data_IF_085355990811
#
_entry.id   IF_085355990811
#
_cell.length_a   1.000
_cell.length_b   1.000
_cell.length_c   1.000
_cell.angle_alpha   90.00
_cell.angle_beta   90.00
_cell.angle_gamma   90.00
#
_symmetry.space_group_name_H-M   'P 1'
#
loop_
_entity.id
_entity.type
_entity.pdbx_description
1 polymer ?
#
# COMPACT_ATOMS: atom_id res chain seq x y z
N UNK A 1 24.79 -28.52 8.46
CA UNK A 1 24.01 -27.69 8.30
C UNK A 1 22.61 -28.07 8.44
N UNK A 2 21.58 -27.60 8.77
CA UNK A 2 20.30 -28.55 8.33
C UNK A 2 19.67 -27.51 7.44
N UNK A 3 19.51 -27.85 6.22
CA UNK A 3 18.38 -27.21 5.34
C UNK A 3 17.41 -26.39 6.43
N UNK A 4 16.89 -25.21 5.87
CA UNK A 4 15.36 -24.26 6.66
C UNK A 4 14.93 -25.72 5.75
N UNK A 5 13.38 -26.34 6.42
CA UNK A 5 12.04 -26.87 6.16
C UNK A 5 11.39 -25.97 5.63
N UNK A 6 10.61 -25.51 4.35
CA UNK A 6 9.74 -24.78 3.96
C UNK A 6 8.33 -25.64 4.26
N UNK A 7 7.38 -25.01 4.67
CA UNK A 7 5.74 -25.57 4.70
C UNK A 7 5.60 -25.95 3.17
N UNK A 8 4.94 -26.61 3.16
CA UNK A 8 4.17 -26.90 1.97
C UNK A 8 2.98 -25.91 2.00
N UNK A 9 2.10 -25.74 3.49
CA UNK A 9 0.88 -24.50 3.48
C UNK A 9 1.12 -23.21 2.94
N UNK A 10 0.80 -22.78 2.24
CA UNK A 10 0.80 -21.24 1.48
C UNK A 10 0.43 -20.08 2.51
N UNK A 11 1.24 -18.92 2.27
CA UNK A 11 0.37 -17.93 3.48
C UNK A 11 -0.60 -17.76 3.00
N UNK A 12 -1.27 -17.26 3.95
CA UNK A 12 -2.61 -16.92 3.33
C UNK A 12 -3.41 -15.45 2.68
N UNK A 13 -3.92 -14.68 1.98
CA UNK A 13 -3.35 -13.74 1.74
C UNK A 13 -4.11 -12.69 3.26
N UNK A 14 -4.82 -12.84 3.87
CA UNK A 14 -5.67 -12.00 5.24
C UNK A 14 -3.81 -11.50 6.01
N UNK A 15 -2.82 -12.03 5.93
CA UNK A 15 -1.58 -12.12 6.70
C UNK A 15 -0.67 -10.75 5.77
N UNK A 16 -1.20 -10.48 4.90
CA UNK A 16 -0.86 -9.74 4.54
C UNK A 16 -1.38 -8.10 4.27
N UNK A 17 -1.17 -7.24 5.52
CA UNK A 17 -2.12 -6.66 5.61
C UNK A 17 -1.63 -5.25 5.06
N UNK A 18 -2.48 -3.77 4.49
CA UNK A 18 -2.01 -2.82 3.97
C UNK A 18 -2.94 -1.56 4.88
N UNK A 19 -2.32 -0.40 5.37
CA UNK A 19 -2.75 -0.07 5.89
C UNK A 19 -2.69 1.71 6.05
N UNK A 20 -3.46 2.50 5.54
CA UNK A 20 -3.66 4.03 5.02
C UNK A 20 -3.79 4.55 6.04
N UNK A 21 -2.98 5.69 6.31
CA UNK A 21 -3.22 6.98 7.43
C UNK A 21 -4.03 7.89 6.85
N UNK A 22 -5.53 7.78 7.37
CA UNK A 22 -6.71 8.62 6.79
C UNK A 22 -6.53 10.08 7.67
N UNK A 23 -5.61 10.37 8.18
CA UNK A 23 -5.61 11.80 8.91
C UNK A 23 -4.60 12.48 7.57
N UNK A 24 -4.12 11.99 6.84
CA UNK A 24 -3.61 12.70 5.54
C UNK A 24 -2.96 13.99 6.26
N UNK A 25 -1.65 13.58 6.84
CA UNK A 25 -0.64 14.20 7.56
C UNK A 25 -0.91 15.14 8.99
N UNK A 26 -1.88 15.07 9.21
CA UNK A 26 -2.64 14.95 10.62
C UNK A 26 -1.42 15.04 11.70
N UNK A 27 -1.78 15.46 13.00
CA UNK A 27 -0.64 15.56 14.24
C UNK A 27 -0.71 14.01 14.88
N UNK A 28 -2.24 13.38 14.77
CA UNK A 28 -2.56 11.99 15.05
C UNK A 28 -2.89 11.25 13.77
N UNK A 29 -1.90 10.21 13.79
CA UNK A 29 -1.91 9.22 12.58
C UNK A 29 -3.54 8.38 12.68
N UNK A 30 -4.00 7.62 12.24
CA UNK A 30 -5.21 7.11 11.80
C UNK A 30 -5.47 6.08 10.92
N UNK A 31 -4.62 4.93 11.12
CA UNK A 31 -4.36 3.90 10.19
C UNK A 31 -5.43 3.17 10.08
N UNK A 32 -6.12 3.52 8.66
CA UNK A 32 -7.24 2.15 8.10
C UNK A 32 -7.21 1.27 7.19
N UNK A 33 -7.13 -0.16 7.55
CA UNK A 33 -6.89 -1.05 7.08
C UNK A 33 -7.50 -1.77 5.95
N UNK A 34 -7.19 -1.56 4.60
CA UNK A 34 -7.22 -1.73 3.18
C UNK A 34 -7.99 -3.48 3.38
N UNK A 35 -9.13 -3.74 2.95
CA UNK A 35 -9.06 -4.76 2.44
C UNK A 35 -10.58 -5.44 2.35
N UNK A 36 -11.63 -4.62 3.00
CA UNK A 36 -12.96 -5.05 2.92
C UNK A 36 -13.63 -4.70 1.66
N UNK A 37 -14.49 -5.75 0.98
CA UNK A 37 -14.88 -5.30 -0.07
C UNK A 37 -13.73 -6.07 -1.59
N UNK A 38 -12.02 -5.87 -1.50
CA UNK A 38 -11.34 -6.18 -1.82
C UNK A 38 -11.10 -7.75 -2.13
N UNK A 39 -11.12 -8.00 -3.51
CA UNK A 39 -10.65 -9.47 -4.01
C UNK A 39 -9.62 -9.45 -3.89
N UNK A 40 -8.80 -8.74 -4.64
CA UNK A 40 -7.48 -8.29 -4.76
C UNK A 40 -6.46 -6.98 -5.02
N UNK A 41 -5.75 -7.12 -4.20
CA UNK A 41 -4.93 -5.70 -4.32
C UNK A 41 -3.78 -6.30 -4.09
N UNK A 42 -2.79 -5.59 -5.38
CA UNK A 42 -1.60 -5.53 -5.27
C UNK A 42 -0.46 -4.75 -5.20
N UNK A 43 1.31 -4.30 -5.26
CA UNK A 43 1.39 -3.43 -5.21
C UNK A 43 2.56 -3.51 -6.69
N UNK A 44 2.05 -3.01 -7.55
CA UNK A 44 3.12 -2.93 -8.63
C UNK A 44 4.07 -2.12 -8.93
N UNK A 45 5.34 -3.26 -8.69
CA UNK A 45 6.74 -1.97 -8.50
C UNK A 45 7.28 -1.47 -9.73
N UNK A 46 6.53 -2.36 -11.28
CA UNK A 46 7.24 -1.37 -12.08
C UNK A 46 8.75 -0.98 -12.72
N UNK A 47 9.09 -1.87 -12.43
CA UNK A 47 10.76 -1.99 -12.70
C UNK A 47 11.42 -1.49 -14.08
N UNK A 48 11.94 -0.35 -13.72
CA UNK A 48 12.95 0.11 -15.03
C UNK A 48 13.74 -0.59 -15.32
N UNK A 49 13.79 -1.60 -16.26
CA UNK A 49 14.87 -2.51 -16.50
C UNK A 49 15.47 -2.23 -17.95
N UNK A 50 16.60 -2.12 -18.52
CA UNK A 50 17.13 -1.69 -20.17
C UNK A 50 18.17 -3.02 -20.02
N UNK A 51 17.98 -4.08 -20.83
CA UNK A 51 18.79 -4.91 -21.27
C UNK A 51 19.84 -4.74 -22.80
N UNK A 52 20.73 -4.56 -22.31
CA UNK A 52 21.57 -3.92 -23.83
C UNK A 52 23.06 -5.01 -24.00
N UNK A 53 23.15 -5.38 -25.49
CA UNK A 53 24.35 -6.00 -25.78
C UNK A 53 25.04 -5.08 -27.07
N UNK A 54 26.45 -5.40 -26.23
CA UNK A 54 27.57 -4.66 -27.35
C UNK A 54 27.75 -5.80 -28.49
N UNK A 55 29.12 -4.90 -29.15
CA UNK A 55 29.04 -5.92 -30.25
C UNK A 55 29.88 -6.72 -30.14
N UNK A 56 30.75 -7.05 -28.95
CA UNK A 56 31.06 -8.46 -28.42
C UNK A 56 30.43 -9.27 -27.76
N UNK A 57 28.51 -9.14 -27.74
CA UNK A 57 28.25 -10.04 -27.78
C UNK A 57 27.70 -10.42 -25.98
N UNK A 58 28.46 -9.16 -25.18
CA UNK A 58 27.90 -8.73 -24.21
C UNK A 58 27.20 -8.23 -23.70
N UNK A 59 26.09 -9.01 -22.58
CA UNK A 59 24.95 -8.55 -22.44
C UNK A 59 25.12 -7.53 -20.80
N UNK A 60 24.88 -6.36 -21.02
CA UNK A 60 24.80 -5.73 -19.61
C UNK A 60 23.07 -5.62 -19.36
N UNK A 61 22.88 -5.72 -17.95
CA UNK A 61 21.36 -5.41 -17.65
C UNK A 61 21.42 -4.02 -16.70
N UNK A 62 20.58 -3.03 -16.73
CA UNK A 62 20.53 -1.84 -16.30
C UNK A 62 19.24 -1.75 -15.69
N UNK A 63 19.28 -1.50 -14.15
CA UNK A 63 18.04 -1.36 -13.57
C UNK A 63 17.82 -0.17 -13.04
N UNK A 64 17.26 1.32 -13.25
CA UNK A 64 17.06 2.24 -13.07
C UNK A 64 16.04 2.96 -12.06
N UNK A 65 15.50 1.76 -11.06
CA UNK A 65 14.55 1.81 -10.15
C UNK A 65 13.28 1.31 -10.88
N UNK A 66 12.29 2.30 -9.95
CA UNK A 66 10.97 1.46 -9.40
C UNK A 66 10.01 2.40 -9.94
N UNK A 67 8.66 1.96 -10.39
CA UNK A 67 7.47 3.12 -10.57
C UNK A 67 6.41 2.36 -9.72
N UNK A 68 6.59 2.72 -8.10
CA UNK A 68 5.63 1.99 -7.64
C UNK A 68 4.19 2.61 -7.84
N UNK A 69 3.30 1.47 -7.61
CA UNK A 69 1.78 2.02 -7.82
C UNK A 69 0.82 1.11 -7.07
N UNK A 70 -0.20 1.36 -6.59
CA UNK A 70 -1.63 0.60 -6.11
C UNK A 70 -2.36 0.93 -7.17
N UNK A 71 -3.38 -0.62 -7.02
CA UNK A 71 -4.98 0.21 -7.42
C UNK A 71 -5.70 -0.27 -6.17
N UNK A 72 -6.85 0.53 -6.06
CA UNK A 72 -8.02 -0.05 -5.35
C UNK A 72 -9.08 0.36 -6.12
N UNK A 73 -9.76 -0.98 -6.69
CA UNK A 73 -10.47 -0.85 -7.76
C UNK A 73 -11.70 -0.58 -6.91
N UNK A 74 -11.95 -0.96 -6.14
CA UNK A 74 -13.28 -0.95 -5.30
C UNK A 74 -13.17 -0.33 -3.66
N UNK A 75 -13.34 0.75 -3.81
CA UNK A 75 -13.93 1.36 -1.91
C UNK A 75 -15.10 1.83 -1.47
N UNK A 76 -16.07 0.99 -1.29
CA UNK A 76 -17.39 1.44 -0.57
C UNK A 76 -17.16 2.29 0.37
N UNK A 77 -18.20 3.20 0.81
CA UNK A 77 -18.79 3.68 1.76
C UNK A 77 -19.56 2.94 2.85
N UNK A 78 -19.02 3.31 4.17
CA UNK A 78 -19.35 2.70 4.88
C UNK A 78 -19.35 3.98 6.17
N UNK A 79 -20.61 4.33 6.47
CA UNK A 79 -20.74 5.27 8.05
C UNK A 79 -19.40 4.85 8.94
N UNK A 80 -19.01 6.03 9.09
CA UNK A 80 -17.61 6.04 10.17
C UNK A 80 -16.26 6.00 9.80
N UNK A 81 -16.47 5.55 8.38
CA UNK A 81 -14.91 5.21 7.48
C UNK A 81 -14.26 6.50 7.58
N UNK A 82 -13.15 6.91 8.23
CA UNK A 82 -12.33 8.08 8.04
C UNK A 82 -11.94 7.89 6.83
N UNK A 83 -11.60 7.11 6.01
CA UNK A 83 -10.61 7.20 4.69
C UNK A 83 -11.76 7.50 3.75
N UNK A 84 -12.77 6.84 3.63
CA UNK A 84 -13.78 7.00 3.28
C UNK A 84 -14.09 8.80 2.90
N UNK A 85 -14.33 9.54 4.02
CA UNK A 85 -14.51 10.82 4.47
C UNK A 85 -13.41 11.29 3.76
N UNK A 86 -12.39 11.42 3.77
CA UNK A 86 -11.76 11.82 3.34
C UNK A 86 -11.28 11.64 1.34
N UNK A 87 -11.29 10.39 1.27
CA UNK A 87 -11.89 10.42 0.22
C UNK A 87 -12.51 11.12 -0.77
N UNK A 88 -13.46 11.46 -0.28
CA UNK A 88 -15.12 12.00 -0.43
C UNK A 88 -14.66 13.32 -0.31
N UNK A 89 -13.61 14.23 0.57
CA UNK A 89 -13.44 15.12 0.41
C UNK A 89 -12.31 15.71 -0.65
N UNK A 90 -11.35 14.92 -0.61
CA UNK A 90 -10.22 15.00 -1.87
C UNK A 90 -11.01 15.41 -3.18
N UNK A 91 -12.15 14.29 -3.50
CA UNK A 91 -12.38 14.22 -4.78
C UNK A 91 -13.36 15.38 -5.05
N UNK A 92 -14.33 15.48 -3.97
CA UNK A 92 -15.10 16.56 -4.51
C UNK A 92 -14.74 18.06 -4.30
N UNK A 93 -13.76 18.32 -3.45
CA UNK A 93 -13.27 19.57 -3.86
C UNK A 93 -12.31 19.33 -4.79
N UNK A 94 -11.36 18.64 -5.39
CA UNK A 94 -10.54 18.38 -6.65
C UNK A 94 -9.44 18.45 -6.10
N UNK A 95 -8.61 18.88 -4.89
CA UNK A 95 -7.36 18.72 -4.43
C UNK A 95 -6.73 18.14 -5.03
N UNK A 96 -5.56 18.86 -5.14
CA UNK A 96 -4.00 18.70 -6.12
C UNK A 96 -2.83 18.53 -4.73
N UNK A 97 -1.63 18.00 -5.41
CA UNK A 97 -0.58 18.35 -4.38
C UNK A 97 -0.41 17.77 -3.05
N UNK A 98 -0.25 18.59 -2.10
CA UNK A 98 0.25 18.25 -0.59
C UNK A 98 -0.81 17.44 -0.40
N UNK A 99 -2.18 18.21 -0.59
CA UNK A 99 -3.58 17.56 -0.28
C UNK A 99 -3.66 16.18 -0.31
N UNK A 100 -3.03 15.25 -1.46
CA UNK A 100 -3.51 13.77 -1.61
C UNK A 100 -2.24 13.04 -0.50
N UNK A 101 -0.89 13.93 -0.51
CA UNK A 101 0.29 12.77 0.83
C UNK A 101 -0.58 12.71 1.65
N UNK A 102 0.32 11.06 2.11
CA UNK A 102 -0.14 10.56 3.05
C UNK A 102 1.13 9.17 3.01
N UNK A 103 0.70 8.57 4.99
CA UNK A 103 1.62 7.02 4.27
C UNK A 103 0.79 6.04 4.36
N UNK A 104 1.26 4.87 3.99
CA UNK A 104 1.09 3.52 3.86
C UNK A 104 2.18 2.43 4.53
N UNK A 105 1.05 2.10 5.29
CA UNK A 105 2.15 0.74 5.94
C UNK A 105 1.85 -0.86 5.36
N UNK A 106 2.54 -1.23 5.02
CA UNK A 106 2.44 -2.37 4.75
C UNK A 106 3.23 -3.54 5.75
N UNK A 107 2.24 -4.21 6.29
CA UNK A 107 2.61 -5.53 7.17
C UNK A 107 2.44 -6.72 6.55
N UNK A 108 3.13 -7.87 6.80
CA UNK A 108 3.18 -9.29 6.82
C UNK A 108 3.59 -9.87 8.34
N UNK A 109 2.59 -10.57 8.34
CA UNK A 109 2.27 -11.14 9.66
C UNK A 109 2.96 -12.94 9.22
N UNK A 110 3.08 -13.58 10.56
CA UNK A 110 3.44 -14.68 10.18
C UNK A 110 1.76 -15.99 10.75
N UNK A 111 1.90 -16.96 10.58
CA UNK A 111 0.88 -17.99 10.71
C UNK A 111 0.41 -18.03 12.15
N UNK A 112 1.26 -17.52 13.27
CA UNK A 112 1.04 -17.37 14.82
C UNK A 112 0.56 -15.99 14.82
N UNK A 113 0.63 -14.98 14.15
CA UNK A 113 0.04 -13.47 14.13
C UNK A 113 1.50 -12.58 14.83
N UNK A 114 2.40 -13.25 14.63
CA UNK A 114 3.89 -12.26 14.89
C UNK A 114 3.96 -11.05 13.79
N UNK A 115 4.55 -10.42 13.64
CA UNK A 115 4.84 -9.70 12.67
C UNK A 115 6.37 -10.40 11.98
N UNK A 116 6.39 -10.38 11.15
CA UNK A 116 7.57 -10.93 10.15
C UNK A 116 7.99 -9.75 9.63
N UNK A 117 7.43 -8.30 8.95
CA UNK A 117 7.97 -7.18 8.58
C UNK A 117 7.13 -6.36 8.39
N UNK A 118 7.34 -5.16 8.35
CA UNK A 118 6.68 -4.56 8.72
C UNK A 118 7.04 -2.86 7.59
N UNK A 119 7.00 -2.03 7.01
CA UNK A 119 7.21 -1.16 5.94
C UNK A 119 6.32 0.42 5.66
N UNK A 120 6.69 1.01 6.11
CA UNK A 120 5.82 2.59 5.58
C UNK A 120 6.79 3.47 5.06
N UNK A 121 5.55 3.91 4.15
CA UNK A 121 6.56 4.85 2.55
C UNK A 121 5.13 5.70 2.83
N UNK A 122 5.87 6.97 2.29
CA UNK A 122 5.33 8.01 1.66
C UNK A 122 4.56 7.86 0.27
N UNK A 123 2.65 8.14 0.47
CA UNK A 123 2.36 8.15 -0.99
C UNK A 123 1.38 8.63 -1.25
N UNK A 124 0.87 9.13 -2.27
CA UNK A 124 -0.31 10.01 -3.01
C UNK A 124 -1.11 9.40 -3.10
N UNK A 125 -2.16 9.38 -2.93
CA UNK A 125 -3.59 8.66 -2.89
C UNK A 125 -4.32 9.64 -4.17
N UNK A 126 -4.89 8.75 -4.67
CA UNK A 126 -5.35 9.61 -5.94
C UNK A 126 -7.13 9.32 -6.19
N UNK A 127 -7.95 9.75 -5.88
CA UNK A 127 -9.40 9.25 -6.28
C UNK A 127 -9.84 9.41 -7.72
N UNK A 128 -9.96 7.89 -8.44
CA UNK A 128 -10.11 8.10 -10.29
C UNK A 128 -11.75 8.47 -10.33
N UNK A 129 -12.43 7.93 -9.67
CA UNK A 129 -14.46 8.46 -9.51
C UNK A 129 -14.76 8.51 -8.45
N UNK A 130 -15.76 9.05 -8.37
CA UNK A 130 -17.41 8.89 -7.35
C UNK A 130 -18.28 8.44 -8.02
N UNK A 131 -19.19 7.29 -7.56
CA UNK A 131 -20.23 6.71 -7.87
C UNK A 131 -20.44 5.99 -7.37
N UNK A 132 -20.57 4.81 -7.81
CA UNK A 132 -21.01 3.09 -7.55
C UNK A 132 -21.72 2.53 -8.43
N UNK A 133 -22.40 1.00 -7.95
CA UNK A 133 -23.30 0.44 -8.40
C UNK A 133 -24.55 -0.01 -7.35
N UNK A 134 -25.05 -0.53 -7.87
CA UNK A 134 -26.06 -0.99 -7.12
C UNK A 134 -26.27 -1.77 -5.39
N UNK A 135 -24.76 -2.20 -5.67
CA UNK A 135 -24.22 -2.78 -4.43
C UNK A 135 -23.55 -1.52 -3.75
N UNK A 136 -23.85 -0.31 -3.79
CA UNK A 136 -22.82 0.91 -3.05
C UNK A 136 -22.65 1.70 -3.67
N UNK A 137 -22.13 3.03 -3.02
CA UNK A 137 -21.64 3.80 -3.30
C UNK A 137 -20.24 3.97 -3.21
N UNK A 138 -19.19 4.27 -4.17
CA UNK A 138 -17.62 3.92 -3.88
C UNK A 138 -17.04 4.81 -4.68
N UNK A 139 -15.37 5.23 -4.16
CA UNK A 139 -14.76 5.83 -4.81
C UNK A 139 -13.38 5.17 -4.77
N UNK A 140 -13.30 4.17 -6.39
CA UNK A 140 -11.96 3.53 -6.34
C UNK A 140 -10.96 4.81 -6.60
N UNK A 141 -9.71 4.41 -6.01
CA UNK A 141 -8.28 5.36 -5.68
C UNK A 141 -7.03 4.46 -6.11
N UNK A 142 -6.07 5.28 -6.87
CA UNK A 142 -5.01 4.98 -6.96
C UNK A 142 -3.50 5.21 -5.64
N UNK A 143 -3.12 4.67 -5.46
CA UNK A 143 -2.12 4.67 -4.71
C UNK A 143 -0.64 5.01 -5.79
N UNK A 144 -0.12 6.20 -4.79
CA UNK A 144 1.13 6.17 -6.03
C UNK A 144 2.46 6.31 -4.89
N UNK A 145 2.89 5.29 -5.24
CA UNK A 145 4.55 5.35 -3.78
C UNK A 145 5.62 6.71 -4.06
N UNK A 146 5.99 7.62 -2.90
CA UNK A 146 6.56 8.54 -3.17
C UNK A 146 8.01 8.17 -2.62
N UNK A 147 8.23 7.37 -2.44
CA UNK A 147 9.37 6.72 -1.20
C UNK A 147 9.68 7.20 -0.15
N UNK A 148 10.83 7.50 0.60
CA UNK A 148 10.91 7.91 1.79
C UNK A 148 10.69 6.40 2.52
N UNK A 149 10.61 4.97 2.10
CA UNK A 149 10.42 3.65 2.41
C UNK A 149 11.54 3.53 3.91
N UNK A 150 10.88 2.72 4.87
CA UNK A 150 11.80 2.61 6.05
C UNK A 150 11.01 1.50 6.43
N UNK A 151 11.72 0.31 7.36
CA UNK A 151 11.40 -0.24 7.90
C UNK A 151 11.48 -0.53 9.17
N UNK A 152 10.39 -1.39 9.66
CA UNK A 152 10.20 -0.81 11.55
C UNK A 152 9.30 -2.13 11.83
N UNK A 153 8.36 -1.94 12.94
CA UNK A 153 7.83 -2.99 13.46
C UNK A 153 6.63 -2.29 13.58
N UNK A 154 5.37 -2.84 13.98
CA UNK A 154 3.67 -2.65 13.99
C UNK A 154 3.20 -3.45 15.30
N UNK A 155 2.23 -1.92 15.66
CA UNK A 155 1.58 -2.39 16.96
C UNK A 155 0.36 -2.77 16.50
N UNK A 156 -0.15 -3.80 16.37
CA UNK A 156 -2.05 -4.22 15.91
C UNK A 156 -2.63 -3.56 16.85
N UNK A 157 -2.06 -3.53 18.38
CA UNK A 157 -3.31 -2.76 19.20
C UNK A 157 -3.34 -1.32 18.88
N UNK A 158 -2.51 -0.72 18.96
CA UNK A 158 -2.53 0.84 18.84
C UNK A 158 -2.25 1.30 17.47
N UNK A 159 -2.39 0.36 16.22
CA UNK A 159 -1.55 0.97 15.05
C UNK A 159 -0.71 1.88 14.72
N UNK A 160 0.18 1.70 15.26
CA UNK A 160 1.65 2.67 15.24
C UNK A 160 2.54 1.60 14.62
N UNK A 161 3.16 2.40 13.57
CA UNK A 161 4.60 2.43 13.22
C UNK A 161 5.64 2.57 13.85
N UNK A 162 6.62 1.69 14.22
CA UNK A 162 8.17 2.39 15.00
C UNK A 162 9.38 2.05 13.97
N UNK A 163 9.49 2.87 13.41
CA UNK A 163 11.08 2.47 12.69
C UNK A 163 11.81 1.62 12.93
N UNK A 164 12.67 0.91 12.65
CA UNK A 164 13.78 0.54 12.62
C UNK A 164 15.51 1.19 13.25
N UNK A 165 15.45 0.93 14.29
CA UNK A 165 17.17 1.83 14.60
C UNK A 165 18.21 1.86 13.49
#
# INVERSE_FOLDING_TARGET
MADATVSKTRLERKWLAHYIDASFGGTTTNYVRLGKDLEEYSEELNPDVNVEKNILGEQNVVHSGYGVQSEVGSYYAYDGDPLFSKLAEIANERKTGEGLQTTKVDVLFNADGTVAWAYIEDVWVVPNSVGGDTSGVQIPFTIYNAGNRKSGTWAVATKKFTPAA
#
